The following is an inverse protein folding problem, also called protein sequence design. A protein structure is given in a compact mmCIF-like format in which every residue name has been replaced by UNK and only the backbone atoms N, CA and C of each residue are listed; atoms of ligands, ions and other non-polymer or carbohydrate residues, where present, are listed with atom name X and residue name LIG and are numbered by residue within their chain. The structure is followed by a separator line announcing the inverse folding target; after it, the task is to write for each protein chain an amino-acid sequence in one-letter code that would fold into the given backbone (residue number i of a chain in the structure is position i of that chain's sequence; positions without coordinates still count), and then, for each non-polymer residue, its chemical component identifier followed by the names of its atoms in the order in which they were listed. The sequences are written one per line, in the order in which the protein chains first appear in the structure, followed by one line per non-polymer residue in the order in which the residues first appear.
data_IF_409570982387
#
_entry.id   IF_409570982387
#
_cell.length_a   1.000
_cell.length_b   1.000
_cell.length_c   1.000
_cell.angle_alpha   90.00
_cell.angle_beta   90.00
_cell.angle_gamma   90.00
#
_symmetry.space_group_name_H-M   'P 1'
#
loop_
_entity.id
_entity.type
_entity.pdbx_description
1 polymer ?
#
# COMPACT_ATOMS: atom_id res chain seq x y z
N UNK A 1 10.12 -25.39 -5.76
CA UNK A 1 9.14 -23.94 -5.69
C UNK A 1 9.85 -23.15 -7.68
N UNK A 2 9.54 -22.55 -8.28
CA UNK A 2 10.06 -21.60 -8.65
C UNK A 2 10.12 -20.14 -8.26
N UNK A 3 11.41 -19.92 -8.12
CA UNK A 3 11.21 -18.60 -7.47
C UNK A 3 10.39 -17.42 -8.06
N UNK A 4 9.80 -16.31 -7.54
CA UNK A 4 8.82 -15.22 -8.11
C UNK A 4 9.26 -14.29 -9.02
N UNK A 5 9.41 -13.97 -10.32
CA UNK A 5 9.78 -12.98 -10.85
C UNK A 5 9.64 -11.69 -10.44
N UNK A 6 9.82 -10.76 -10.26
CA UNK A 6 9.16 -9.49 -10.61
C UNK A 6 10.20 -8.62 -11.69
N UNK A 7 9.46 -7.64 -12.18
CA UNK A 7 9.75 -6.80 -13.10
C UNK A 7 9.56 -5.51 -12.28
N UNK A 8 10.71 -4.40 -12.24
CA UNK A 8 11.07 -3.37 -11.53
C UNK A 8 11.18 -1.95 -12.23
N UNK A 9 9.73 -1.74 -12.48
CA UNK A 9 8.97 -0.09 -13.11
C UNK A 9 9.39 0.88 -11.92
N UNK A 10 10.62 1.85 -12.07
CA UNK A 10 10.67 2.98 -11.19
C UNK A 10 9.75 3.73 -11.59
N UNK A 11 9.31 4.64 -10.24
CA UNK A 11 8.15 5.30 -10.43
C UNK A 11 6.74 4.97 -10.66
N UNK A 12 6.34 3.83 -11.16
CA UNK A 12 5.32 3.59 -11.49
C UNK A 12 4.82 2.19 -10.46
N UNK A 13 5.36 0.98 -10.89
CA UNK A 13 5.14 -0.57 -10.25
C UNK A 13 6.38 -1.66 -10.19
N UNK A 14 5.81 -2.63 -9.32
CA UNK A 14 6.09 -3.84 -9.42
C UNK A 14 5.24 -4.89 -9.82
N UNK A 15 5.88 -5.66 -11.01
CA UNK A 15 5.12 -6.26 -11.85
C UNK A 15 5.61 -8.11 -11.88
N UNK A 16 5.21 -8.62 -11.21
CA UNK A 16 5.35 -9.92 -11.31
C UNK A 16 4.19 -10.55 -11.96
N UNK A 17 5.00 -10.58 -13.62
CA UNK A 17 4.66 -11.00 -15.31
C UNK A 17 3.60 -11.35 -14.94
N UNK A 18 2.49 -12.17 -15.29
CA UNK A 18 0.68 -11.81 -15.40
C UNK A 18 0.08 -12.80 -14.20
N UNK A 19 0.66 -12.91 -13.04
CA UNK A 19 0.43 -12.82 -11.65
C UNK A 19 -0.21 -11.60 -11.28
N UNK A 20 0.56 -10.86 -10.70
CA UNK A 20 0.01 -10.17 -10.28
C UNK A 20 0.95 -8.28 -10.49
N UNK A 21 0.18 -7.19 -10.17
CA UNK A 21 1.55 -6.08 -10.85
C UNK A 21 0.58 -4.99 -9.26
N UNK A 22 1.45 -4.21 -8.71
CA UNK A 22 1.58 -3.28 -7.71
C UNK A 22 2.05 -1.74 -8.26
N UNK A 23 0.70 -1.31 -8.36
CA UNK A 23 1.21 -0.30 -9.16
C UNK A 23 0.95 0.69 -7.72
N UNK A 24 1.90 2.41 -7.85
CA UNK A 24 1.45 3.16 -6.81
C UNK A 24 0.72 4.20 -7.05
N UNK A 25 -0.23 4.66 -6.26
CA UNK A 25 -1.37 5.23 -5.96
C UNK A 25 -2.59 4.61 -6.43
N UNK A 26 -2.12 3.13 -6.73
CA UNK A 26 -3.17 2.22 -6.65
C UNK A 26 -4.41 2.39 -4.95
N UNK A 27 -5.40 2.40 -5.08
CA UNK A 27 -6.40 1.94 -4.11
C UNK A 27 -6.16 1.02 -3.06
N UNK A 28 -6.12 0.75 -1.73
CA UNK A 28 -5.99 -0.44 -1.12
C UNK A 28 -6.83 -2.02 -1.43
N UNK A 29 -8.04 -1.34 -1.79
CA UNK A 29 -9.36 -2.01 -1.66
C UNK A 29 -8.76 -3.24 -3.00
N UNK A 30 -8.34 -2.24 -4.50
CA UNK A 30 -7.69 -3.08 -5.77
C UNK A 30 -6.84 -3.69 -5.15
N UNK A 31 -5.73 -3.53 -4.29
CA UNK A 31 -4.62 -3.77 -4.04
C UNK A 31 -4.91 -5.40 -3.29
N UNK A 32 -6.22 -5.44 -2.07
CA UNK A 32 -6.78 -6.42 -1.33
C UNK A 32 -7.37 -7.53 -2.29
N UNK A 33 -7.87 -6.99 -3.64
CA UNK A 33 -8.69 -7.66 -4.72
C UNK A 33 -7.66 -8.12 -5.63
N UNK A 34 -6.25 -7.40 -6.21
CA UNK A 34 -5.47 -8.36 -6.78
C UNK A 34 -4.60 -9.42 -5.80
N UNK A 35 -4.08 -9.19 -4.67
CA UNK A 35 -3.81 -10.79 -3.84
C UNK A 35 -4.50 -11.84 -3.89
N UNK A 36 -5.82 -11.22 -3.64
CA UNK A 36 -7.12 -12.38 -3.57
C UNK A 36 -7.01 -13.00 -4.56
N UNK A 37 -7.03 -12.13 -5.50
CA UNK A 37 -6.78 -13.57 -7.20
C UNK A 37 -5.55 -13.73 -6.99
N UNK A 38 -4.45 -13.62 -6.99
CA UNK A 38 -3.43 -14.21 -7.09
C UNK A 38 -3.10 -15.03 -5.44
N UNK A 39 -3.89 -15.27 -4.80
CA UNK A 39 -3.99 -16.46 -3.78
C UNK A 39 -3.44 -17.87 -4.04
N UNK A 40 -3.39 -18.23 -5.06
CA UNK A 40 -2.32 -19.91 -5.44
C UNK A 40 -1.11 -19.27 -5.39
N UNK A 41 -0.46 -18.23 -5.75
CA UNK A 41 0.67 -18.03 -5.95
C UNK A 41 1.58 -17.31 -5.42
N UNK A 42 1.08 -16.08 -4.50
CA UNK A 42 1.06 -15.69 -2.97
C UNK A 42 0.24 -15.33 -1.99
N UNK A 43 1.10 -16.08 -1.10
CA UNK A 43 0.76 -16.53 0.39
C UNK A 43 1.41 -15.86 1.67
N UNK A 44 1.40 -15.92 2.60
CA UNK A 44 1.33 -15.55 3.93
C UNK A 44 1.38 -14.02 4.06
N UNK A 45 0.50 -13.77 3.74
CA UNK A 45 0.33 -12.41 3.28
C UNK A 45 -0.40 -11.66 5.16
N UNK A 46 0.61 -10.60 5.42
CA UNK A 46 -0.05 -10.16 6.62
C UNK A 46 -0.64 -8.59 6.10
N UNK A 47 -1.82 -8.01 7.09
CA UNK A 47 -1.96 -6.54 6.86
C UNK A 47 -2.25 -5.67 8.43
N UNK A 48 -1.22 -4.94 8.65
CA UNK A 48 -1.23 -4.43 9.59
C UNK A 48 -1.42 -2.74 9.82
N UNK A 49 -2.39 -2.16 10.81
CA UNK A 49 -2.65 -0.77 11.10
C UNK A 49 -2.83 -0.62 12.38
N UNK A 50 -2.81 0.35 13.08
CA UNK A 50 -3.13 1.19 13.87
C UNK A 50 -4.16 1.07 14.42
N UNK A 51 -4.76 0.87 15.67
CA UNK A 51 -6.36 0.56 16.15
C UNK A 51 -6.38 2.28 17.11
N UNK A 52 -4.95 2.79 17.57
CA UNK A 52 -4.61 3.82 18.58
C UNK A 52 -4.47 5.26 16.99
N UNK A 53 -3.74 4.66 16.35
CA UNK A 53 -3.89 6.29 15.06
C UNK A 53 -4.36 5.82 13.70
N UNK A 54 -5.20 5.26 13.82
CA UNK A 54 -5.57 4.59 12.09
C UNK A 54 -5.95 5.04 10.92
N UNK A 55 -5.86 6.87 11.07
CA UNK A 55 -5.94 7.78 9.67
C UNK A 55 -4.20 8.44 9.88
N UNK A 56 -3.38 7.73 10.87
CA UNK A 56 -2.20 9.10 11.17
C UNK A 56 -0.67 7.71 10.88
N UNK A 57 -1.03 6.59 11.48
CA UNK A 57 0.51 5.51 10.64
C UNK A 57 -0.39 4.90 9.80
N UNK A 58 0.61 4.78 8.82
CA UNK A 58 0.77 3.84 7.54
C UNK A 58 0.00 2.67 7.51
N UNK A 59 -0.73 1.96 6.98
CA UNK A 59 -1.29 0.91 6.54
C UNK A 59 0.11 -0.20 6.06
N UNK A 60 0.05 -1.42 6.50
CA UNK A 60 1.22 -2.67 5.60
C UNK A 60 0.68 -3.41 5.41
N UNK A 61 0.34 -3.46 4.03
CA UNK A 61 0.48 -5.40 3.64
C UNK A 61 1.88 -5.73 3.67
N UNK A 62 2.07 -7.05 4.18
CA UNK A 62 3.78 -7.98 4.09
C UNK A 62 3.48 -9.32 3.11
N UNK A 63 4.26 -9.42 2.56
CA UNK A 63 4.14 -10.76 1.59
C UNK A 63 5.38 -10.93 1.90
N UNK A 64 4.93 -12.42 3.05
CA UNK A 64 6.48 -12.87 4.31
C UNK A 64 7.07 -13.69 3.02
N UNK A 65 6.76 -14.40 2.53
CA UNK A 65 7.40 -15.61 1.62
C UNK A 65 8.44 -14.47 0.55
N UNK A 66 7.62 -13.38 0.14
CA UNK A 66 8.28 -13.34 -1.09
C UNK A 66 9.36 -11.79 -0.39
N UNK A 67 9.06 -11.59 0.46
CA UNK A 67 10.19 -10.73 1.12
C UNK A 67 9.57 -8.97 0.86
N UNK A 68 8.23 -8.51 0.59
CA UNK A 68 8.17 -7.76 -0.26
C UNK A 68 6.98 -6.78 0.90
N UNK A 69 7.32 -5.75 1.27
CA UNK A 69 6.06 -4.58 2.35
C UNK A 69 5.77 -3.77 1.05
N UNK A 70 4.40 -3.37 1.26
CA UNK A 70 3.71 -2.37 0.25
C UNK A 70 2.49 -1.52 1.35
N UNK A 71 2.96 -0.10 1.63
CA UNK A 71 2.97 0.80 2.18
C UNK A 71 2.07 1.58 1.55
N UNK A 72 0.96 1.82 2.27
CA UNK A 72 -0.58 2.65 1.76
C UNK A 72 -0.33 3.49 3.48
N UNK A 73 -0.91 4.89 2.02
CA UNK A 73 -1.35 5.85 3.02
C UNK A 73 -2.57 5.67 3.36
N UNK A 74 -2.34 6.42 5.28
CA UNK A 74 -4.26 6.34 5.86
C UNK A 74 -5.01 7.04 5.68
N UNK A 75 -4.79 8.46 4.92
CA UNK A 75 -6.04 9.51 4.64
C UNK A 75 -6.31 9.40 3.24
N UNK A 76 -5.29 8.86 2.29
CA UNK A 76 -5.93 8.92 0.78
C UNK A 76 -6.37 7.11 0.76
N UNK A 77 -5.49 5.99 1.41
CA UNK A 77 -6.01 5.24 1.35
C UNK A 77 -5.40 4.05 -0.12
N UNK A 78 -4.11 4.43 -0.51
CA UNK A 78 -3.65 4.32 -1.47
C UNK A 78 -2.52 3.97 -1.35
N UNK A 79 -1.82 3.17 -2.43
CA UNK A 79 -0.11 2.92 -2.45
C UNK A 79 0.87 3.98 -2.69
N UNK A 80 1.46 4.38 -0.89
CA UNK A 80 2.01 5.73 -1.07
C UNK A 80 3.45 5.20 -1.96
N UNK A 81 3.98 4.38 -0.85
CA UNK A 81 5.68 3.85 -1.45
C UNK A 81 5.36 1.92 -1.33
N UNK A 82 6.26 1.75 -2.58
CA UNK A 82 5.79 1.00 -2.81
C UNK A 82 7.42 -0.07 -2.53
N UNK A 83 7.27 -1.10 -2.02
CA UNK A 83 8.45 -2.00 -1.97
C UNK A 83 9.24 -1.56 -0.69
N UNK A 84 9.38 -2.16 0.51
CA UNK A 84 10.71 -2.27 0.81
C UNK A 84 10.80 -4.08 0.55
N UNK A 85 12.09 -4.72 -0.09
CA UNK A 85 12.45 -5.76 -0.29
C UNK A 85 13.57 -5.87 0.23
N UNK A 86 13.03 -6.64 1.84
CA UNK A 86 13.79 -6.99 2.72
C UNK A 86 14.58 -8.07 2.41
N UNK A 87 14.00 -9.42 1.91
CA UNK A 87 14.20 -10.30 1.54
C UNK A 87 14.39 -10.98 0.35
N UNK A 88 15.89 -11.03 0.00
CA UNK A 88 15.87 -11.26 -1.81
C UNK A 88 16.17 -12.75 -1.99
N UNK A 89 15.61 -13.81 -1.24
CA UNK A 89 16.55 -15.15 -1.14
C UNK A 89 15.28 -15.88 -1.78
N UNK A 90 14.21 -15.58 -2.29
CA UNK A 90 13.16 -16.12 -2.80
C UNK A 90 12.20 -15.32 -3.95
N UNK A 91 13.00 -14.57 -4.16
CA UNK A 91 12.71 -14.04 -5.16
C UNK A 91 13.85 -13.01 -6.68
N UNK A 92 13.41 -13.24 -7.90
CA UNK A 92 14.46 -12.54 -8.77
C UNK A 92 14.21 -11.12 -9.14
N UNK A 93 14.77 -10.30 -9.20
CA UNK A 93 14.64 -8.97 -9.99
C UNK A 93 14.94 -8.15 -11.14
N UNK A 94 14.01 -7.93 -11.66
CA UNK A 94 14.67 -7.62 -13.32
C UNK A 94 14.32 -5.68 -13.34
N UNK A 95 15.44 -5.03 -14.07
CA UNK A 95 14.81 -4.18 -14.72
C UNK A 95 15.43 -3.75 -15.90
N UNK A 96 14.34 -3.53 -17.29
CA UNK A 96 14.95 -3.45 -18.32
C UNK A 96 15.28 -4.82 -19.70
N UNK A 97 14.66 -5.91 -18.87
CA UNK A 97 15.32 -7.07 -19.86
C UNK A 97 16.86 -7.63 -18.75
N UNK A 98 17.22 -6.80 -17.89
CA UNK A 98 18.27 -6.97 -17.03
C UNK A 98 17.93 -7.69 -15.97
N UNK A 99 17.99 -9.07 -14.96
CA UNK A 99 18.60 -9.45 -13.54
C UNK A 99 19.24 -9.08 -13.11
N UNK A 100 19.14 -8.28 -12.21
CA UNK A 100 19.90 -7.59 -11.59
C UNK A 100 20.15 -8.52 -9.86
N UNK A 101 19.36 -9.14 -9.27
CA UNK A 101 18.95 -9.89 -8.13
C UNK A 101 18.50 -11.04 -8.23
N UNK A 102 19.14 -11.91 -8.05
CA UNK A 102 18.20 -13.44 -8.05
C UNK A 102 18.63 -13.96 -6.87
N UNK A 103 17.94 -15.10 -6.46
CA UNK A 103 18.32 -16.23 -5.10
C UNK A 103 19.42 -16.60 -4.91
N UNK A 104 20.71 -16.97 -6.63
CA UNK A 104 21.53 -17.30 -6.26
C UNK A 104 22.41 -16.66 -6.58
N UNK A 105 21.96 -15.07 -7.00
CA UNK A 105 23.12 -13.93 -7.23
C UNK A 105 22.41 -12.83 -6.58
N UNK A 106 23.09 -12.32 -5.14
CA UNK A 106 22.56 -11.39 -4.37
C UNK A 106 23.05 -10.09 -4.82
N UNK A 107 22.23 -8.85 -5.56
CA UNK A 107 22.70 -7.79 -5.64
C UNK A 107 23.48 -6.88 -5.18
N UNK A 108 24.66 -6.27 -5.39
CA UNK A 108 25.69 -5.56 -4.24
C UNK A 108 25.47 -4.34 -5.70
N UNK A 109 26.09 -3.16 -4.94
CA UNK A 109 26.75 -2.08 -5.18
C UNK A 109 26.84 -1.53 -6.74
N UNK A 110 27.69 -2.57 -7.28
CA UNK A 110 27.88 -2.63 -8.82
C UNK A 110 27.31 -2.71 -10.13
N UNK A 111 26.67 -4.31 -9.52
CA UNK A 111 25.72 -4.82 -10.31
C UNK A 111 24.42 -4.07 -10.65
N UNK A 112 23.99 -2.79 -9.02
CA UNK A 112 23.39 -1.77 -9.27
C UNK A 112 23.43 -0.71 -10.26
N UNK A 113 25.04 -0.31 -10.10
CA UNK A 113 25.25 0.34 -11.07
C UNK A 113 25.55 0.21 -12.25
N UNK A 114 25.64 -1.00 -12.75
CA UNK A 114 25.95 -0.85 -14.09
C UNK A 114 24.54 -1.27 -14.74
N UNK A 115 23.11 -1.49 -14.14
CA UNK A 115 21.70 -1.73 -14.62
C UNK A 115 21.18 -0.66 -14.21
N UNK A 116 21.83 0.61 -13.18
CA UNK A 116 20.70 1.43 -13.36
C UNK A 116 21.63 2.62 -14.07
N UNK A 117 22.51 2.55 -14.23
CA UNK A 117 23.76 3.60 -14.05
C UNK A 117 24.41 4.21 -13.62
N UNK A 118 24.54 5.93 -13.60
CA UNK A 118 24.74 6.66 -12.69
C UNK A 118 23.88 7.49 -11.78
N UNK A 119 23.85 7.85 -10.41
CA UNK A 119 23.25 7.87 -9.68
C UNK A 119 23.56 9.46 -8.79
N UNK A 120 22.85 9.88 -8.28
CA UNK A 120 23.03 10.89 -7.17
C UNK A 120 23.93 10.71 -5.99
N UNK A 121 25.10 11.56 -5.45
CA UNK A 121 25.45 10.94 -4.30
C UNK A 121 24.78 10.58 -3.20
N UNK A 122 24.96 9.06 -2.64
CA UNK A 122 24.29 8.69 -1.79
C UNK A 122 24.22 9.45 -0.17
N UNK A 123 23.18 9.34 0.37
CA UNK A 123 23.00 9.32 1.64
C UNK A 123 22.75 8.76 2.65
N UNK A 124 24.21 8.54 3.39
CA UNK A 124 23.97 8.34 4.50
C UNK A 124 23.18 8.60 6.19
N UNK A 125 21.80 7.29 6.08
CA UNK A 125 21.64 7.16 7.61
C UNK A 125 21.96 6.79 8.47
N UNK A 126 22.35 7.84 9.57
CA UNK A 126 22.91 6.61 10.81
C UNK A 126 22.03 6.40 11.60
N UNK A 127 21.05 6.86 11.75
CA UNK A 127 19.70 6.07 12.81
C UNK A 127 19.51 4.27 12.05
N UNK A 128 19.15 4.32 10.64
CA UNK A 128 19.64 2.81 9.81
C UNK A 128 21.05 1.91 9.85
N UNK A 129 21.96 2.95 9.94
CA UNK A 129 23.28 2.48 10.09
C UNK A 129 23.29 1.97 7.57
N UNK A 130 22.79 3.01 7.50
CA UNK A 130 22.49 2.18 5.71
C UNK A 130 22.77 3.71 5.42
N UNK A 131 23.33 3.27 3.81
CA UNK A 131 23.60 4.14 2.75
C UNK A 131 22.43 4.29 1.61
N UNK A 132 21.86 5.16 0.99
CA UNK A 132 20.80 4.96 -0.02
C UNK A 132 21.68 6.12 -0.89
N UNK A 133 21.12 4.90 -2.06
CA UNK A 133 21.53 5.25 -3.18
C UNK A 133 19.97 5.65 -3.89
N UNK A 134 19.71 6.47 -4.86
CA UNK A 134 18.52 6.87 -5.14
C UNK A 134 18.52 7.72 -6.74
N UNK A 135 17.92 6.23 -7.56
CA UNK A 135 17.26 7.24 -9.08
C UNK A 135 15.82 8.05 -8.95
N UNK A 136 15.52 8.90 -9.91
CA UNK A 136 14.03 8.60 -10.45
C UNK A 136 13.23 7.27 -9.67
N UNK A 137 12.48 7.45 -8.96
CA UNK A 137 11.53 6.99 -8.47
C UNK A 137 11.62 5.32 -7.83
N UNK A 138 13.08 5.01 -7.84
CA UNK A 138 13.68 4.05 -7.17
C UNK A 138 14.76 4.05 -6.48
N UNK A 139 14.96 3.91 -5.26
CA UNK A 139 16.22 3.51 -4.59
C UNK A 139 16.37 2.65 -3.75
N UNK A 140 17.92 2.26 -3.38
CA UNK A 140 18.43 1.13 -2.94
C UNK A 140 19.55 1.56 -1.49
N UNK A 141 19.22 0.41 -0.29
CA UNK A 141 19.96 0.68 0.83
C UNK A 141 20.85 -0.06 1.04
N UNK A 142 21.90 0.00 0.90
CA UNK A 142 23.30 -0.66 1.72
C UNK A 142 23.48 -0.70 3.21
N UNK A 143 24.17 -1.20 4.10
CA UNK A 143 24.60 -1.64 4.98
C UNK A 143 25.85 -0.77 5.13
N UNK A 144 26.02 0.25 5.93
CA UNK A 144 27.49 0.80 6.47
C UNK A 144 27.56 1.02 7.75
N UNK A 145 28.92 0.70 7.91
CA UNK A 145 29.68 0.58 9.35
C UNK A 145 29.46 1.78 10.02
N UNK A 146 30.29 2.12 9.88
CA UNK A 146 30.67 4.29 10.03
C UNK A 146 30.58 5.48 8.33
N UNK A 147 30.18 6.44 9.13
CA UNK A 147 30.37 7.69 7.96
C UNK A 147 31.19 7.73 7.91
N UNK A 148 32.52 7.34 8.40
CA UNK A 148 33.98 7.47 7.66
C UNK A 148 34.33 6.06 6.69
N UNK A 149 33.29 5.57 6.66
CA UNK A 149 33.81 4.46 5.07
C UNK A 149 33.06 4.88 3.97
N UNK A 150 32.35 6.03 4.07
CA UNK A 150 31.46 6.62 2.92
C UNK A 150 32.32 8.04 2.59
N UNK A 151 34.13 7.98 2.07
CA UNK A 151 34.33 9.18 1.93
C UNK A 151 33.96 9.24 0.44
N UNK A 152 32.50 10.36 0.46
CA UNK A 152 32.78 10.83 -0.92
C UNK A 152 33.41 11.80 -1.40
N UNK A 153 34.59 11.43 -2.34
CA UNK A 153 35.15 12.01 -3.11
C UNK A 153 34.28 12.34 -4.28
N UNK A 154 33.99 13.24 -4.43
CA UNK A 154 33.09 13.97 -5.71
C UNK A 154 33.59 13.94 -6.94
N UNK A 155 34.77 12.97 -7.16
CA UNK A 155 35.31 13.35 -8.26
C UNK A 155 35.13 11.76 -9.60
N UNK A 156 34.82 11.15 -9.24
CA UNK A 156 34.27 9.65 -9.44
C UNK A 156 33.29 8.74 -8.90
N UNK A 157 31.71 8.80 -9.98
CA UNK A 157 30.89 7.63 -9.73
C UNK A 157 30.69 7.38 -7.80
N UNK A 158 30.45 5.94 -8.10
CA UNK A 158 29.60 5.02 -6.83
C UNK A 158 31.14 4.69 -6.52
N UNK A 159 31.94 4.29 -7.16
CA UNK A 159 33.08 3.37 -7.22
C UNK A 159 33.99 4.48 -6.22
N UNK A 160 34.07 5.58 -5.50
CA UNK A 160 34.34 6.82 -4.46
C UNK A 160 33.99 5.77 -2.98
N UNK A 161 32.68 4.77 -2.76
CA UNK A 161 32.73 4.54 -1.51
C UNK A 161 33.42 3.61 -1.59
N UNK A 162 34.50 3.84 -0.06
CA UNK A 162 35.48 3.17 0.53
C UNK A 162 34.98 2.13 1.83
N UNK A 163 33.77 0.93 1.35
CA UNK A 163 33.53 0.20 2.31
C UNK A 163 35.14 -0.59 2.84
N UNK A 164 34.87 -0.60 4.36
CA UNK A 164 35.73 -1.40 5.51
C UNK A 164 36.56 -2.91 5.02
N UNK A 165 35.57 -3.45 4.38
CA UNK A 165 35.98 -4.53 3.75
C UNK A 165 36.42 -4.65 2.31
N UNK A 166 36.57 -5.51 1.69
CA UNK A 166 37.49 -5.89 0.43
C UNK A 166 36.21 -6.34 -0.56
N UNK A 167 35.07 -6.56 -0.08
CA UNK A 167 33.62 -6.92 -0.47
C UNK A 167 32.57 -5.92 -0.40
N UNK A 168 32.25 -5.23 -1.49
CA UNK A 168 31.23 -4.67 -1.69
C UNK A 168 29.88 -4.87 -0.82
N UNK A 169 29.13 -4.20 0.00
CA UNK A 169 27.83 -4.66 0.60
C UNK A 169 26.49 -5.42 -0.33
N UNK A 170 26.58 -6.19 0.03
CA UNK A 170 24.79 -6.43 -0.81
C UNK A 170 23.63 -5.58 -0.62
N UNK A 171 22.58 -5.68 -1.15
CA UNK A 171 21.54 -5.10 -1.38
C UNK A 171 20.41 -5.22 0.02
N UNK A 172 20.30 -4.55 0.76
CA UNK A 172 19.34 -5.22 2.04
C UNK A 172 18.03 -4.14 1.84
N UNK A 173 17.71 -2.91 0.84
CA UNK A 173 16.28 -2.78 0.77
C UNK A 173 16.34 -2.10 -0.36
N UNK A 174 15.19 -2.11 -1.27
CA UNK A 174 14.77 -1.68 -2.73
C UNK A 174 13.72 -0.29 -2.09
N UNK A 175 13.61 0.38 -2.31
CA UNK A 175 12.06 1.12 -2.31
C UNK A 175 11.79 1.77 -3.80
N UNK A 176 10.52 1.62 -4.25
CA UNK A 176 9.85 2.25 -5.07
C UNK A 176 9.12 2.66 -4.73
N UNK A 177 9.03 4.18 -5.63
CA UNK A 177 8.20 5.99 -5.28
C UNK A 177 7.84 6.51 -6.19
N UNK A 178 6.93 7.33 -5.80
CA UNK A 178 6.93 8.74 -6.99
C UNK A 178 7.65 9.77 -6.66
N UNK A 179 8.12 10.54 -7.96
CA UNK A 179 8.62 11.44 -7.34
C UNK A 179 9.81 11.71 -7.03
N UNK A 180 11.11 12.62 -6.52
CA UNK A 180 12.34 12.50 -6.17
C UNK A 180 13.14 11.95 -5.06
N UNK A 181 12.36 12.27 -3.91
CA UNK A 181 12.47 11.67 -2.38
C UNK A 181 11.62 10.78 -1.94
N UNK A 182 12.24 9.40 -1.26
CA UNK A 182 11.70 8.31 -1.04
C UNK A 182 10.66 9.21 0.66
N UNK A 183 11.39 9.71 1.28
CA UNK A 183 10.80 10.19 2.54
C UNK A 183 10.05 11.20 2.66
N UNK A 184 9.54 11.43 1.05
CA UNK A 184 8.05 12.74 0.83
C UNK A 184 7.56 12.16 -0.54
N UNK A 185 7.17 10.67 -1.17
CA UNK A 185 6.86 10.27 -1.90
C UNK A 185 5.61 11.48 -2.47
N UNK A 186 5.11 12.02 -3.44
CA UNK A 186 4.41 11.93 -4.68
C UNK A 186 3.37 10.81 -4.08
N UNK A 187 2.02 11.33 -4.65
CA UNK A 187 0.97 10.77 -4.90
C UNK A 187 0.47 10.69 -6.26
N UNK A 188 0.63 9.13 -7.00
CA UNK A 188 -0.33 9.68 -8.35
C UNK A 188 -1.82 9.91 -8.89
N UNK A 189 -1.28 10.34 -9.84
CA UNK A 189 -3.16 10.92 -9.95
C UNK A 189 -3.76 9.63 -10.72
N UNK A 190 -5.14 9.40 -9.77
CA UNK A 190 -5.80 8.45 -10.47
C UNK A 190 -6.70 8.83 -11.44
N UNK A 191 -6.39 8.14 -12.91
CA UNK A 191 -7.19 8.39 -13.86
C UNK A 191 -8.34 8.67 -13.65
N UNK A 192 -9.53 9.19 -14.53
CA UNK A 192 -11.16 9.00 -14.10
C UNK A 192 -11.51 7.54 -14.20
N UNK A 193 -10.64 7.03 -15.34
CA UNK A 193 -11.30 6.09 -15.89
C UNK A 193 -11.47 4.52 -14.94
N UNK A 194 -10.74 4.74 -13.86
CA UNK A 194 -10.38 4.21 -12.86
C UNK A 194 -11.70 4.04 -11.34
N UNK A 195 -12.47 5.01 -11.88
CA UNK A 195 -13.77 5.13 -10.94
C UNK A 195 -14.88 4.21 -11.31
N UNK A 196 -14.49 3.42 -12.70
CA UNK A 196 -15.73 2.84 -13.09
C UNK A 196 -17.49 2.68 -11.92
N UNK A 197 -17.99 4.47 -12.24
CA UNK A 197 -19.29 4.62 -11.55
C UNK A 197 -19.67 4.53 -9.91
N UNK A 198 -18.24 4.61 -9.46
CA UNK A 198 -18.14 3.57 -8.17
C UNK A 198 -18.07 5.49 -7.34
N UNK A 199 -18.31 5.29 -6.19
CA UNK A 199 -17.81 6.43 -5.40
C UNK A 199 -16.23 6.76 -4.81
N UNK A 200 -15.24 7.42 -5.28
CA UNK A 200 -13.81 7.43 -5.03
C UNK A 200 -13.40 8.29 -3.80
N UNK A 201 -13.24 7.51 -3.19
CA UNK A 201 -12.25 8.47 -2.07
C UNK A 201 -11.09 9.02 -2.28
N UNK A 202 -11.72 10.12 -2.37
CA UNK A 202 -10.23 11.56 -2.09
C UNK A 202 -9.66 11.36 -0.49
N UNK A 203 -10.14 11.64 0.47
CA UNK A 203 -9.76 11.65 2.01
C UNK A 203 -10.62 10.85 2.95
N UNK A 204 -10.02 10.14 3.96
CA UNK A 204 -10.92 9.82 4.92
C UNK A 204 -9.79 9.83 6.25
N UNK A 205 -10.23 10.96 7.40
CA UNK A 205 -10.02 11.05 8.54
C UNK A 205 -10.81 10.79 9.97
N UNK A 206 -9.89 10.70 10.90
CA UNK A 206 -11.19 10.12 12.10
C UNK A 206 -11.88 11.36 12.61
N UNK A 207 -13.11 11.21 12.99
CA UNK A 207 -13.51 12.69 13.88
C UNK A 207 -13.51 12.33 15.07
N UNK A 208 -12.60 13.32 16.06
CA UNK A 208 -12.43 13.22 17.47
C UNK A 208 -13.41 13.74 18.55
N UNK A 209 -13.65 13.33 19.66
CA UNK A 209 -14.59 14.07 20.76
C UNK A 209 -13.46 13.52 22.11
N UNK A 210 -13.39 14.66 23.12
CA UNK A 210 -12.75 14.31 23.83
C UNK A 210 -11.39 12.97 24.03
N UNK A 211 -10.49 12.75 23.35
CA UNK A 211 -9.73 12.24 22.90
C UNK A 211 -9.79 10.75 22.74
N UNK A 212 -10.76 10.34 22.22
CA UNK A 212 -11.79 9.22 21.98
C UNK A 212 -12.59 9.47 19.81
N UNK A 213 -12.18 8.46 19.39
CA UNK A 213 -12.67 8.36 18.17
C UNK A 213 -13.76 7.98 18.26
N UNK A 214 -14.76 9.44 18.01
CA UNK A 214 -16.33 9.11 17.55
C UNK A 214 -17.02 9.00 16.35
N UNK A 215 -16.44 9.17 15.38
CA UNK A 215 -16.99 8.77 13.80
C UNK A 215 -15.67 8.78 12.81
N UNK A 216 -15.89 9.00 11.53
CA UNK A 216 -15.28 8.99 10.28
C UNK A 216 -15.59 10.19 9.48
N UNK A 217 -14.86 11.14 8.81
CA UNK A 217 -15.04 11.94 8.04
C UNK A 217 -14.51 11.17 6.40
N UNK A 218 -15.26 11.49 5.70
CA UNK A 218 -15.33 10.88 4.15
C UNK A 218 -15.28 12.15 2.98
N UNK A 219 -14.56 12.48 2.44
CA UNK A 219 -14.23 13.05 1.75
C UNK A 219 -14.16 12.26 0.19
N UNK A 220 -15.08 12.14 -0.59
CA UNK A 220 -15.45 11.50 -1.98
C UNK A 220 -15.91 12.21 -2.89
N UNK A 221 -15.78 11.16 -4.55
CA UNK A 221 -16.50 11.88 -5.29
C UNK A 221 -17.71 10.98 -5.97
N UNK A 222 -18.35 11.17 -6.82
CA UNK A 222 -19.50 10.47 -7.06
C UNK A 222 -19.68 10.64 -8.64
N UNK A 223 -19.83 10.02 -9.87
CA UNK A 223 -20.34 10.23 -11.21
C UNK A 223 -21.75 10.99 -10.76
N UNK A 224 -21.83 12.03 -11.31
CA UNK A 224 -23.04 12.58 -11.20
C UNK A 224 -24.45 11.88 -12.78
N UNK A 225 -25.11 10.88 -11.98
CA UNK A 225 -25.79 10.05 -13.06
C UNK A 225 -27.31 11.27 -13.20
N UNK A 226 -27.31 12.18 -13.50
CA UNK A 226 -28.11 12.98 -13.55
C UNK A 226 -28.77 12.90 -15.25
N UNK A 227 -29.90 12.56 -15.51
CA UNK A 227 -30.49 11.66 -16.69
C UNK A 227 -30.76 13.50 -17.94
N UNK A 228 -30.89 14.22 -16.91
CA UNK A 228 -31.46 15.82 -17.64
C UNK A 228 -30.18 16.98 -17.76
N UNK A 229 -29.54 16.57 -17.52
CA UNK A 229 -27.92 17.55 -17.76
C UNK A 229 -27.36 16.70 -18.84
N UNK A 230 -27.47 17.98 -20.58
CA UNK A 230 -26.74 17.50 -21.66
C UNK A 230 -25.45 18.22 -21.60
N UNK A 231 -24.91 18.45 -20.54
CA UNK A 231 -23.61 19.25 -19.93
C UNK A 231 -22.90 18.06 -19.28
N UNK A 232 -22.00 17.26 -19.66
CA UNK A 232 -20.86 17.10 -18.90
C UNK A 232 -20.45 17.56 -18.01
N UNK A 233 -20.63 17.89 -16.64
CA UNK A 233 -19.55 18.21 -15.88
C UNK A 233 -18.23 18.51 -15.79
N UNK A 234 -17.72 19.40 -16.10
CA UNK A 234 -15.75 19.39 -15.95
C UNK A 234 -15.33 18.67 -15.33
N UNK A 235 -16.10 19.03 -13.81
CA UNK A 235 -15.58 18.01 -12.70
C UNK A 235 -16.46 17.03 -12.08
N UNK A 236 -16.48 16.18 -11.71
CA UNK A 236 -17.23 14.90 -11.25
C UNK A 236 -17.52 16.06 -9.65
N UNK A 237 -19.39 16.19 -9.05
CA UNK A 237 -19.14 16.28 -7.66
C UNK A 237 -18.24 15.99 -6.28
N UNK A 238 -17.93 16.78 -5.70
CA UNK A 238 -17.41 16.36 -4.30
C UNK A 238 -18.41 16.46 -3.30
N UNK A 239 -17.98 15.52 -2.54
CA UNK A 239 -18.90 15.40 -1.27
C UNK A 239 -18.42 15.06 -0.22
N UNK A 240 -18.51 15.71 1.01
CA UNK A 240 -18.06 15.65 2.32
C UNK A 240 -19.00 15.06 3.37
N UNK A 241 -19.09 13.74 4.36
CA UNK A 241 -20.06 13.53 5.09
C UNK A 241 -19.11 12.79 6.26
N UNK A 242 -19.96 12.72 7.26
CA UNK A 242 -19.36 12.37 8.57
C UNK A 242 -20.47 10.93 8.93
N UNK A 243 -19.72 10.08 9.35
CA UNK A 243 -20.63 8.51 9.74
C UNK A 243 -19.55 8.60 11.43
N UNK A 244 -21.13 8.87 11.72
CA UNK A 244 -20.72 8.45 13.46
C UNK A 244 -20.40 7.25 13.83
N UNK A 245 -20.08 7.03 15.25
CA UNK A 245 -20.12 5.63 16.19
C UNK A 245 -21.44 5.47 16.24
N UNK A 246 -21.87 4.54 15.82
CA UNK A 246 -23.46 4.39 16.64
C UNK A 246 -24.60 4.69 15.19
N UNK A 247 -24.19 5.67 14.36
CA UNK A 247 -25.55 5.68 13.28
C UNK A 247 -26.18 4.82 12.43
N UNK A 248 -27.37 4.88 12.19
CA UNK A 248 -28.20 3.77 12.12
C UNK A 248 -27.88 3.58 10.68
N UNK A 249 -27.58 2.71 9.97
CA UNK A 249 -27.72 1.50 8.48
C UNK A 249 -28.29 2.70 7.72
N UNK A 250 -29.37 3.11 8.02
CA UNK A 250 -30.36 4.28 7.03
C UNK A 250 -29.47 5.47 7.02
N UNK A 251 -29.21 6.11 7.84
CA UNK A 251 -27.32 6.85 8.09
C UNK A 251 -27.13 6.93 7.11
N UNK A 252 -26.16 5.79 7.27
CA UNK A 252 -24.73 5.29 6.60
C UNK A 252 -24.90 5.34 4.95
N UNK A 253 -26.28 4.28 4.74
CA UNK A 253 -26.98 4.62 3.53
C UNK A 253 -27.07 5.65 2.90
N UNK A 254 -27.65 6.88 3.57
CA UNK A 254 -28.39 8.33 3.03
C UNK A 254 -26.94 8.89 2.69
N UNK A 255 -25.83 8.88 3.48
CA UNK A 255 -24.80 9.51 3.11
C UNK A 255 -23.65 9.22 2.69
N UNK A 256 -23.59 7.41 2.50
CA UNK A 256 -22.36 7.33 1.33
C UNK A 256 -22.32 6.63 -0.01
N UNK A 257 -24.19 6.26 -0.06
CA UNK A 257 -24.70 5.37 -1.02
C UNK A 257 -24.68 3.80 -0.74
N UNK A 258 -24.97 3.30 -1.78
CA UNK A 258 -25.01 1.97 -1.81
C UNK A 258 -23.74 1.24 -1.47
N UNK A 259 -23.00 0.38 -0.72
CA UNK A 259 -22.67 -0.61 -0.44
C UNK A 259 -21.71 -1.26 -1.93
N UNK A 260 -20.50 -1.77 -1.84
CA UNK A 260 -20.14 -3.04 -2.80
C UNK A 260 -20.65 -3.74 -2.53
N UNK A 261 -20.80 -4.25 -1.33
CA UNK A 261 -21.29 -5.64 -0.87
C UNK A 261 -22.30 -5.68 0.18
N UNK A 262 -22.91 -5.99 1.13
CA UNK A 262 -23.70 -6.42 1.64
C UNK A 262 -23.63 -8.10 2.60
N UNK A 263 -23.45 -8.05 3.78
CA UNK A 263 -22.87 -9.09 4.81
C UNK A 263 -23.74 -9.46 5.73
N UNK A 264 -24.34 -10.52 6.28
CA UNK A 264 -24.95 -10.99 6.56
C UNK A 264 -24.39 -11.80 8.40
N UNK A 265 -25.06 -11.72 9.46
CA UNK A 265 -23.84 -11.76 10.59
C UNK A 265 -24.41 -13.51 10.16
N UNK A 266 -25.32 -14.54 9.79
CA UNK A 266 -26.04 -15.31 9.47
C UNK A 266 -25.10 -16.34 8.78
N UNK A 267 -24.22 -15.91 8.21
CA UNK A 267 -23.07 -16.33 7.11
C UNK A 267 -22.15 -17.17 8.07
N UNK A 268 -21.69 -17.25 9.67
CA UNK A 268 -21.52 -18.05 10.33
C UNK A 268 -21.48 -19.75 9.86
N UNK A 269 -21.38 -20.53 9.28
CA UNK A 269 -21.70 -21.44 8.27
C UNK A 269 -20.62 -22.61 9.98
N UNK A 270 -21.41 -23.36 10.71
CA UNK A 270 -20.91 -24.17 11.70
C UNK A 270 -21.26 -23.57 13.11
N UNK A 271 -22.08 -23.60 13.81
CA UNK A 271 -22.51 -23.18 15.32
C UNK A 271 -23.04 -24.55 15.34
N UNK A 272 -22.65 -26.09 15.49
CA UNK A 272 -22.97 -26.89 16.06
C UNK A 272 -23.18 -26.96 17.53
N UNK A 273 -24.05 -26.73 18.51
CA UNK A 273 -24.28 -26.91 19.74
C UNK A 273 -24.17 -25.32 20.39
N UNK A 274 -25.40 -25.02 20.03
CA UNK A 274 -25.76 -23.89 21.71
C UNK A 274 -26.80 -24.87 22.22
N UNK A 275 -26.41 -24.46 23.55
CA UNK A 275 -27.60 -25.08 24.25
C UNK A 275 -28.77 -24.39 24.84
N UNK A 276 -29.56 -25.00 25.64
CA UNK A 276 -30.77 -24.41 25.77
C UNK A 276 -30.77 -23.34 26.76
N UNK A 277 -29.89 -22.23 27.23
CA UNK A 277 -30.36 -21.00 28.08
C UNK A 277 -29.40 -20.62 27.39
N UNK A 278 -30.25 -19.51 26.54
CA UNK A 278 -29.72 -17.79 25.99
C UNK A 278 -30.89 -16.91 25.74
N UNK A 279 -30.88 -15.56 26.18
CA UNK A 279 -31.72 -14.86 25.81
C UNK A 279 -31.82 -14.44 24.51
N UNK A 280 -33.38 -13.71 24.61
CA UNK A 280 -33.76 -13.28 23.11
C UNK A 280 -32.81 -12.67 22.60
N UNK A 281 -32.05 -12.55 21.52
CA UNK A 281 -31.13 -11.68 20.95
C UNK A 281 -32.39 -11.16 19.82
N UNK A 282 -32.23 -9.60 19.79
CA UNK A 282 -32.96 -8.90 19.14
C UNK A 282 -33.01 -9.35 17.97
N UNK A 283 -34.40 -9.70 16.77
CA UNK A 283 -34.60 -10.20 15.40
C UNK A 283 -34.25 -9.90 14.43
N UNK A 284 -33.43 -8.53 14.62
CA UNK A 284 -33.10 -8.36 13.17
C UNK A 284 -31.87 -8.95 12.76
N UNK A 285 -31.90 -9.18 11.47
CA UNK A 285 -30.12 -9.68 11.15
C UNK A 285 -29.22 -8.15 10.95
N UNK A 286 -28.21 -8.54 11.95
CA UNK A 286 -27.08 -8.12 11.74
C UNK A 286 -26.22 -7.88 10.55
N UNK A 287 -26.55 -6.61 9.89
CA UNK A 287 -25.83 -6.71 8.48
C UNK A 287 -24.74 -6.05 8.65
N UNK A 288 -23.70 -6.01 7.11
CA UNK A 288 -22.47 -5.37 7.55
C UNK A 288 -22.36 -4.47 6.29
N UNK A 289 -21.69 -3.33 5.96
CA UNK A 289 -21.51 -2.68 4.83
C UNK A 289 -20.47 -2.78 4.62
N UNK A 290 -19.71 -3.17 3.39
CA UNK A 290 -18.87 -3.30 2.93
C UNK A 290 -18.51 -1.92 2.14
N UNK A 291 -18.06 -0.52 2.25
CA UNK A 291 -17.83 0.41 1.33
C UNK A 291 -15.98 0.22 0.86
N UNK A 292 -15.70 -0.72 0.49
CA UNK A 292 -14.60 -1.53 -0.11
C UNK A 292 -13.76 -0.44 -0.94
N UNK A 293 -14.64 0.04 -2.18
CA UNK A 293 -14.32 1.18 -3.23
C UNK A 293 -13.80 2.63 -2.11
N UNK A 294 -14.16 2.62 -1.23
CA UNK A 294 -13.70 3.67 -0.28
C UNK A 294 -12.51 3.21 0.73
N UNK A 295 -11.98 2.12 0.60
CA UNK A 295 -10.63 1.59 1.39
C UNK A 295 -11.27 1.40 2.56
N UNK A 296 -12.50 1.72 3.27
CA UNK A 296 -13.17 0.87 4.44
C UNK A 296 -14.49 0.23 4.73
N UNK A 297 -13.98 -0.65 5.60
CA UNK A 297 -15.28 -1.60 6.21
C UNK A 297 -16.25 -0.93 6.68
N UNK A 298 -17.39 -1.10 7.09
CA UNK A 298 -18.70 -0.20 8.06
C UNK A 298 -19.52 -1.10 8.80
N UNK A 299 -18.80 -1.70 9.81
CA UNK A 299 -19.42 -2.74 10.48
C UNK A 299 -20.11 -2.00 11.59
N UNK A 300 -21.68 -2.11 12.16
CA UNK A 300 -22.56 -1.94 13.05
C UNK A 300 -21.47 -1.99 14.51
N UNK A 301 -20.27 -2.84 14.62
CA UNK A 301 -19.41 -2.80 15.60
C UNK A 301 -18.37 -2.11 14.63
N UNK A 302 -17.37 -1.49 14.97
CA UNK A 302 -15.98 -0.82 14.12
C UNK A 302 -15.01 -1.65 14.65
N UNK A 303 -14.33 -2.87 13.31
CA UNK A 303 -13.18 -3.41 13.65
C UNK A 303 -12.47 -2.08 12.87
N UNK A 304 -11.37 -1.18 13.68
CA UNK A 304 -10.65 -0.57 13.15
C UNK A 304 -9.69 -1.94 12.83
#
# INVERSE_FOLDING_TARGET
MVGLEFEVLPESSLKCNDVIEFVLGTPINQVITALQNASKVIRNVEFVYSKEEPFTRDLTITLKNDGIRLIIEPVFQRLKVLIEVYDFKNITLKYCETVFSSPDEEANVDKIEKCFGATHPGVYDEKQKMYLLKWRGVAFCFPAKDSSSVQSTYAHGLGSLHFANSELPFLQRMIIFSGSNPSEPKLPEIPLAAYCGNNHLISVTSVEEYGRITGVKYAFVSEDVSPTSNRKPTEPPRFEKIIRLGDTEQAVLAALGAPSKIFYKSDEKMLIQRGPNQVKIDDKPDMFFNYFTMGSFLAKYFMI
#
